data_IF_578768227859
#
_entry.id   IF_578768227859
#
_cell.length_a   1.000
_cell.length_b   1.000
_cell.length_c   1.000
_cell.angle_alpha   90.00
_cell.angle_beta   90.00
_cell.angle_gamma   90.00
#
_symmetry.space_group_name_H-M   'P 1'
#
loop_
_entity.id
_entity.type
_entity.pdbx_description
1 polymer ?
#
# COMPACT_ATOMS: atom_id res chain seq x y z
N UNK A 1 -14.22 -44.83 -55.04
CA UNK A 1 -14.67 -44.11 -54.07
C UNK A 1 -13.53 -43.49 -53.02
N UNK A 2 -13.14 -42.90 -53.10
CA UNK A 2 -12.08 -42.05 -52.25
C UNK A 2 -12.18 -40.93 -50.76
N UNK A 3 -12.34 -41.49 -50.15
CA UNK A 3 -12.63 -40.46 -49.08
C UNK A 3 -11.65 -39.71 -48.50
N UNK A 4 -11.99 -38.32 -49.01
CA UNK A 4 -10.97 -37.38 -48.17
C UNK A 4 -11.08 -37.25 -46.85
N UNK A 5 -10.13 -37.34 -46.57
CA UNK A 5 -10.34 -37.00 -45.16
C UNK A 5 -9.92 -35.13 -44.99
N UNK A 6 -10.84 -34.53 -44.34
CA UNK A 6 -10.18 -32.90 -44.18
C UNK A 6 -9.67 -32.56 -42.96
N UNK A 7 -8.49 -32.86 -42.54
CA UNK A 7 -7.81 -32.66 -40.87
C UNK A 7 -8.11 -31.10 -41.05
N UNK A 8 -9.23 -30.34 -40.09
CA UNK A 8 -9.80 -29.17 -39.40
C UNK A 8 -8.34 -29.16 -38.18
N UNK A 9 -7.31 -28.38 -38.49
CA UNK A 9 -5.92 -27.91 -37.87
C UNK A 9 -6.57 -26.84 -37.12
N UNK A 10 -7.38 -27.26 -35.70
CA UNK A 10 -7.79 -26.09 -34.94
C UNK A 10 -6.35 -25.18 -34.03
N UNK A 11 -5.80 -24.26 -34.64
CA UNK A 11 -5.11 -23.25 -34.24
C UNK A 11 -5.42 -22.78 -33.25
N UNK A 12 -4.73 -23.06 -31.67
CA UNK A 12 -5.28 -22.79 -30.70
C UNK A 12 -4.31 -21.39 -30.52
N UNK A 13 -4.94 -20.53 -30.76
CA UNK A 13 -3.96 -18.96 -30.83
C UNK A 13 -3.96 -19.14 -28.96
N UNK A 14 -3.11 -19.33 -28.13
CA UNK A 14 -2.48 -19.44 -26.98
C UNK A 14 -2.19 -17.86 -26.63
N UNK A 15 -3.25 -17.12 -26.03
CA UNK A 15 -3.13 -16.07 -25.71
C UNK A 15 -2.58 -16.34 -24.38
N UNK A 16 -0.88 -16.13 -24.55
CA UNK A 16 0.16 -15.34 -23.32
C UNK A 16 -0.20 -14.07 -22.63
N UNK A 17 -1.13 -14.74 -21.36
CA UNK A 17 -1.23 -13.31 -20.84
C UNK A 17 -0.20 -13.01 -19.92
N UNK A 18 1.13 -12.17 -20.60
CA UNK A 18 2.11 -11.99 -19.72
C UNK A 18 2.02 -11.14 -18.62
N UNK A 19 1.57 -11.14 -17.42
CA UNK A 19 1.45 -10.43 -16.36
C UNK A 19 2.64 -9.79 -15.96
N UNK A 20 2.90 -8.85 -15.42
CA UNK A 20 3.89 -8.49 -15.17
C UNK A 20 4.00 -7.76 -13.31
N UNK A 21 4.70 -7.92 -13.07
CA UNK A 21 5.18 -7.99 -11.20
C UNK A 21 5.58 -6.49 -12.01
N UNK A 22 5.34 -5.78 -10.75
CA UNK A 22 6.25 -4.43 -10.28
C UNK A 22 6.35 -4.58 -9.01
N UNK A 23 7.62 -4.04 -8.69
CA UNK A 23 8.58 -4.37 -7.12
C UNK A 23 8.84 -3.53 -6.46
N UNK A 24 8.72 -2.67 -5.15
CA UNK A 24 9.33 -1.78 -4.73
C UNK A 24 9.68 -2.83 -3.02
N UNK A 25 10.99 -2.14 -2.52
CA UNK A 25 11.75 -2.50 -1.24
C UNK A 25 11.96 -1.42 -0.69
N UNK A 26 11.93 -0.05 -1.15
CA UNK A 26 12.08 1.33 -0.91
C UNK A 26 11.07 2.08 -0.57
N UNK A 27 9.86 1.73 -0.66
CA UNK A 27 9.00 2.98 -0.70
C UNK A 27 8.74 3.44 0.53
N UNK A 28 8.46 4.36 0.75
CA UNK A 28 8.07 5.37 1.33
C UNK A 28 6.60 5.91 2.17
N UNK A 29 6.33 6.05 3.48
CA UNK A 29 5.35 5.69 3.80
C UNK A 29 5.38 6.90 5.26
N UNK A 30 4.56 8.37 5.20
CA UNK A 30 4.96 8.92 6.41
C UNK A 30 3.05 9.00 7.04
N UNK A 31 3.33 9.66 8.11
CA UNK A 31 2.01 9.77 8.81
C UNK A 31 2.39 11.56 9.27
N UNK A 32 0.86 12.21 9.81
CA UNK A 32 1.18 13.06 10.10
C UNK A 32 -0.20 13.11 11.24
N UNK A 33 -0.39 13.52 12.97
CA UNK A 33 -1.16 14.00 13.23
C UNK A 33 -0.85 15.82 13.45
N UNK A 34 -1.85 16.22 13.63
CA UNK A 34 -2.31 17.42 13.86
C UNK A 34 -3.42 17.96 15.07
N UNK A 35 -2.55 18.57 16.03
CA UNK A 35 -3.13 19.20 17.05
C UNK A 35 -3.12 20.40 16.89
N UNK A 36 -3.65 21.41 17.97
CA UNK A 36 -3.49 22.99 18.68
C UNK A 36 -2.36 23.34 19.25
N UNK A 37 -1.74 21.79 20.03
CA UNK A 37 -0.67 22.17 21.00
C UNK A 37 0.02 21.47 20.07
N UNK A 38 0.51 20.65 19.72
CA UNK A 38 1.85 19.71 18.99
C UNK A 38 1.09 19.05 17.50
N UNK A 39 2.51 19.00 16.55
CA UNK A 39 2.32 18.50 15.30
C UNK A 39 3.00 17.24 15.45
N UNK A 40 2.86 16.16 15.44
CA UNK A 40 3.26 14.87 15.07
C UNK A 40 3.92 14.41 13.68
N UNK A 41 5.05 13.69 13.25
CA UNK A 41 4.72 13.01 11.80
C UNK A 41 6.26 12.17 12.04
N UNK A 42 5.84 11.50 11.22
CA UNK A 42 6.76 10.31 11.36
C UNK A 42 7.12 10.00 9.54
N UNK A 43 8.31 8.94 9.27
CA UNK A 43 8.69 8.56 8.59
C UNK A 43 9.03 7.59 8.26
N UNK A 44 9.13 6.16 7.61
CA UNK A 44 9.24 4.89 7.28
C UNK A 44 9.62 5.24 5.75
N UNK A 45 10.96 4.43 5.41
CA UNK A 45 11.40 4.31 4.19
C UNK A 45 11.74 2.82 3.72
N UNK A 46 11.57 1.91 4.39
CA UNK A 46 11.79 0.47 4.08
C UNK A 46 10.30 -0.25 4.06
N UNK A 47 9.97 -0.02 3.22
CA UNK A 47 7.97 -0.35 2.53
C UNK A 47 8.33 -1.07 1.47
N UNK A 48 8.07 -1.99 1.53
CA UNK A 48 7.58 -3.39 0.25
C UNK A 48 6.32 -3.34 -0.48
N UNK A 49 6.64 -3.49 -1.28
CA UNK A 49 5.48 -3.06 -2.07
C UNK A 49 5.18 -3.72 -3.57
N UNK A 50 4.17 -4.84 -4.17
CA UNK A 50 3.89 -5.39 -5.08
C UNK A 50 2.89 -5.15 -6.12
N UNK A 51 2.62 -4.93 -7.13
CA UNK A 51 1.79 -4.98 -8.35
C UNK A 51 1.56 -5.59 -9.29
N UNK A 52 0.27 -6.67 -9.27
CA UNK A 52 0.79 -7.72 -10.08
C UNK A 52 -0.51 -7.48 -10.80
N UNK A 53 -0.14 -6.91 -12.48
CA UNK A 53 -1.23 -6.72 -13.40
C UNK A 53 -1.75 -7.87 -13.89
N UNK A 54 -1.95 -8.86 -13.64
CA UNK A 54 -2.70 -10.01 -14.38
C UNK A 54 -3.64 -9.96 -13.80
N UNK A 55 -3.57 -9.68 -12.49
CA UNK A 55 -5.15 -9.84 -11.49
C UNK A 55 -5.62 -8.71 -10.58
N UNK A 56 -4.64 -7.63 -11.05
CA UNK A 56 -4.65 -6.04 -10.43
C UNK A 56 -4.21 -6.16 -9.11
N UNK A 57 -4.03 -7.27 -8.45
CA UNK A 57 -3.37 -7.09 -6.96
C UNK A 57 -2.32 -6.35 -6.55
N UNK A 58 -2.17 -5.65 -5.24
CA UNK A 58 -1.60 -4.62 -5.07
C UNK A 58 -1.37 -5.32 -3.43
N UNK A 59 0.21 -5.59 -2.88
CA UNK A 59 -0.07 -5.49 -1.55
C UNK A 59 1.24 -4.60 -1.37
N UNK A 60 1.33 -4.20 0.22
CA UNK A 60 2.10 -3.41 0.72
C UNK A 60 2.07 -3.87 2.09
N UNK A 61 3.74 -3.90 2.54
CA UNK A 61 3.95 -4.33 3.83
C UNK A 61 5.52 -3.42 4.95
N UNK A 62 5.48 -3.60 5.78
CA UNK A 62 6.17 -2.13 6.50
C UNK A 62 6.33 -2.55 7.69
N UNK A 63 7.41 -2.70 8.18
CA UNK A 63 7.64 -2.85 9.78
C UNK A 63 7.31 -1.97 10.64
N UNK A 64 7.03 -1.78 11.49
CA UNK A 64 6.39 -0.43 12.41
C UNK A 64 7.63 -0.09 13.01
N UNK A 65 8.33 -0.81 13.88
CA UNK A 65 9.73 0.11 14.06
C UNK A 65 10.78 0.70 13.47
N UNK A 66 10.03 0.33 11.77
CA UNK A 66 10.91 1.29 10.86
C UNK A 66 10.65 2.73 10.76
N UNK A 67 9.64 3.07 11.45
CA UNK A 67 8.81 4.80 11.35
C UNK A 67 10.03 5.64 12.22
N UNK A 68 10.68 6.50 11.89
CA UNK A 68 11.29 7.82 12.21
C UNK A 68 10.89 8.80 12.92
N UNK A 69 10.96 8.98 13.93
CA UNK A 69 10.44 10.63 14.30
C UNK A 69 11.50 11.14 14.31
N UNK A 70 11.57 12.75 14.49
CA UNK A 70 12.41 13.59 14.75
C UNK A 70 12.90 13.51 16.06
N UNK A 71 11.88 13.21 17.09
CA UNK A 71 12.05 13.01 18.67
C UNK A 71 11.82 11.64 19.14
N UNK A 72 13.22 10.68 19.91
CA UNK A 72 13.38 9.93 20.44
C UNK A 72 12.31 9.24 20.77
N UNK A 73 11.69 10.07 22.09
CA UNK A 73 11.25 9.72 23.19
C UNK A 73 9.45 9.47 22.52
N UNK A 74 9.00 10.29 21.19
CA UNK A 74 7.74 9.93 20.56
C UNK A 74 7.76 8.63 19.70
N UNK A 75 8.72 8.37 19.22
CA UNK A 75 9.32 6.92 18.82
C UNK A 75 9.20 6.15 19.39
N UNK A 76 9.65 5.86 20.75
CA UNK A 76 9.73 5.12 21.54
C UNK A 76 8.18 4.86 22.26
N UNK A 77 7.29 5.79 22.72
CA UNK A 77 6.08 5.60 22.92
C UNK A 77 4.95 5.37 21.89
N UNK A 78 5.26 5.88 20.06
CA UNK A 78 4.60 5.08 19.56
C UNK A 78 5.03 3.58 19.25
N UNK A 79 6.17 2.69 19.64
CA UNK A 79 6.50 1.95 19.38
C UNK A 79 5.74 1.17 20.53
N UNK A 80 5.65 1.07 22.01
CA UNK A 80 5.66 0.60 23.13
C UNK A 80 4.01 0.80 23.41
N UNK A 81 3.26 1.94 23.15
CA UNK A 81 2.75 2.39 23.72
C UNK A 81 1.02 2.30 23.07
N UNK A 82 1.67 2.97 21.63
CA UNK A 82 0.36 3.10 20.36
C UNK A 82 0.25 2.14 19.45
N UNK A 83 1.54 1.12 19.39
CA UNK A 83 1.49 0.25 18.27
C UNK A 83 2.25 -1.09 18.74
N UNK A 84 2.40 -1.06 19.71
CA UNK A 84 2.76 -2.52 20.60
C UNK A 84 3.96 -3.39 19.57
N UNK A 85 4.80 -2.75 19.23
CA UNK A 85 5.27 -2.92 17.78
C UNK A 85 6.08 -4.57 18.31
N UNK A 86 6.52 -4.88 19.38
CA UNK A 86 6.72 -6.11 20.08
C UNK A 86 5.67 -7.44 19.76
N UNK A 87 4.39 -6.87 19.90
CA UNK A 87 3.35 -7.79 19.64
C UNK A 87 2.76 -7.95 18.28
N UNK A 88 2.74 -6.50 17.73
CA UNK A 88 2.34 -6.28 16.26
C UNK A 88 3.43 -5.49 15.52
N UNK A 89 4.18 -6.49 15.02
CA UNK A 89 5.66 -5.38 14.46
C UNK A 89 6.00 -5.16 12.85
N UNK A 90 4.04 -5.30 12.41
CA UNK A 90 4.17 -4.83 10.93
C UNK A 90 2.77 -4.50 10.64
N UNK A 91 2.55 -3.61 9.83
CA UNK A 91 1.78 -2.99 9.25
C UNK A 91 1.59 -3.45 7.91
N UNK A 92 0.00 -4.15 7.38
CA UNK A 92 0.20 -4.25 5.65
C UNK A 92 -1.36 -4.11 4.74
N UNK A 93 -1.09 -3.59 3.63
CA UNK A 93 -2.12 -3.45 3.08
C UNK A 93 -2.49 -4.64 2.20
N UNK A 94 -3.89 -4.84 2.26
CA UNK A 94 -3.59 -6.01 0.28
C UNK A 94 -4.98 -6.02 0.06
N UNK A 95 -4.78 -5.65 -1.53
CA UNK A 95 -5.97 -5.32 -2.19
C UNK A 95 -5.69 -5.41 -3.58
N UNK A 96 -6.90 -4.69 -4.12
CA UNK A 96 -7.22 -4.20 -5.93
C UNK A 96 -7.01 -3.52 -6.21
N UNK A 97 -6.50 -2.99 -7.38
CA UNK A 97 -7.12 -1.89 -8.12
C UNK A 97 -8.14 -2.16 -8.85
N UNK A 98 -9.08 -1.16 -8.70
CA UNK A 98 -10.42 -1.13 -9.26
C UNK A 98 -10.22 -0.80 -11.03
N UNK A 99 -9.83 -0.01 -10.90
CA UNK A 99 -9.62 0.56 -12.84
C UNK A 99 -8.63 -0.63 -13.35
N UNK A 100 -9.00 -0.58 -14.52
CA UNK A 100 -8.13 -1.48 -16.11
C UNK A 100 -6.94 -0.87 -16.14
N UNK A 101 -6.03 -0.72 -15.74
CA UNK A 101 -4.68 0.12 -16.37
C UNK A 101 -3.94 -0.93 -17.50
N UNK A 102 -2.97 -0.44 -17.89
CA UNK A 102 -1.71 -0.98 -18.61
C UNK A 102 -0.78 -0.16 -18.43
N UNK A 103 0.08 -0.86 -17.41
CA UNK A 103 1.27 -0.29 -16.80
C UNK A 103 2.47 0.31 -17.80
N UNK A 104 2.24 -0.97 -19.07
CA UNK A 104 3.22 -0.59 -19.94
C UNK A 104 3.09 0.55 -21.09
N UNK A 105 1.84 1.21 -21.18
CA UNK A 105 1.82 2.25 -21.95
C UNK A 105 1.71 3.34 -20.72
N UNK A 106 2.98 4.54 -21.14
CA UNK A 106 3.47 5.72 -20.35
C UNK A 106 1.86 6.37 -20.17
N UNK A 107 2.03 7.16 -18.72
CA UNK A 107 0.65 7.69 -18.35
C UNK A 107 0.68 8.20 -17.50
N UNK A 108 -0.18 9.17 -16.82
CA UNK A 108 -0.64 9.14 -15.42
C UNK A 108 -2.20 8.70 -15.07
N UNK A 109 -2.54 7.86 -13.86
CA UNK A 109 -3.38 6.78 -13.96
C UNK A 109 -4.35 7.08 -12.63
N UNK A 110 -5.15 7.73 -12.36
CA UNK A 110 -6.14 7.98 -11.16
C UNK A 110 -6.89 6.20 -10.89
N UNK A 111 -6.16 6.00 -9.97
CA UNK A 111 -6.58 4.88 -9.22
C UNK A 111 -7.14 4.46 -7.79
N UNK A 112 -7.91 3.50 -7.53
CA UNK A 112 -8.81 3.44 -6.36
C UNK A 112 -8.62 2.03 -5.79
N UNK A 113 -7.78 1.62 -4.93
CA UNK A 113 -7.11 0.04 -4.18
C UNK A 113 -8.24 -0.19 -3.27
N UNK A 114 -8.59 -1.36 -3.30
CA UNK A 114 -10.00 -1.57 -2.53
C UNK A 114 -9.77 -2.59 -2.22
N UNK A 115 -9.45 -3.21 -0.81
CA UNK A 115 -8.76 -4.01 0.05
C UNK A 115 -8.87 -3.92 1.74
N UNK A 116 -8.00 -4.87 2.52
CA UNK A 116 -7.81 -4.53 3.84
C UNK A 116 -6.60 -4.26 4.33
N UNK A 117 -6.43 -3.34 5.17
CA UNK A 117 -5.22 -2.98 6.31
C UNK A 117 -5.07 -3.51 7.26
N UNK A 118 -4.11 -4.06 7.47
CA UNK A 118 -4.20 -4.30 9.23
C UNK A 118 -2.92 -4.04 10.03
N UNK A 119 -3.50 -2.97 10.69
CA UNK A 119 -2.92 -2.12 11.44
C UNK A 119 -2.78 -2.69 12.97
N UNK A 120 -1.92 -2.75 14.43
CA UNK A 120 -1.93 -3.09 15.12
C UNK A 120 -3.20 -4.64 15.53
N UNK A 121 -2.53 -5.53 14.61
CA UNK A 121 -3.38 -6.77 14.32
C UNK A 121 -4.90 -6.50 14.05
N UNK A 122 -5.65 -5.36 14.05
CA UNK A 122 -6.55 -5.37 13.85
C UNK A 122 -6.85 -4.93 11.91
N UNK A 123 -7.70 -6.04 11.33
CA UNK A 123 -7.48 -6.37 10.01
C UNK A 123 -9.06 -5.20 9.88
N UNK A 124 -9.20 -3.64 8.99
CA UNK A 124 -10.20 -3.57 8.99
C UNK A 124 -10.51 -3.06 6.97
N UNK A 125 -11.67 -3.50 6.26
CA UNK A 125 -11.68 -2.84 5.02
C UNK A 125 -10.89 -1.19 4.90
N UNK A 126 -10.96 -1.16 3.42
CA UNK A 126 -10.13 0.19 3.20
C UNK A 126 -10.41 0.17 1.92
N UNK A 127 -10.31 1.75 1.47
CA UNK A 127 -10.44 2.07 -0.15
C UNK A 127 -9.41 2.82 -0.12
N UNK A 128 -8.60 3.21 -0.72
CA UNK A 128 -7.25 3.96 -0.91
C UNK A 128 -7.29 4.68 -2.29
N UNK A 129 -7.24 5.92 -2.57
CA UNK A 129 -7.49 6.27 -3.64
C UNK A 129 -5.84 7.50 -3.82
N UNK A 130 -5.47 7.35 -5.34
CA UNK A 130 -3.99 7.49 -5.14
C UNK A 130 -4.03 7.84 -7.07
N UNK A 131 -2.54 8.11 -7.47
CA UNK A 131 -2.22 8.24 -8.57
C UNK A 131 -1.04 7.21 -8.93
N UNK A 132 -1.17 7.06 -10.23
CA UNK A 132 -0.09 5.89 -10.94
C UNK A 132 0.45 6.88 -12.18
N UNK A 133 1.87 6.50 -11.94
CA UNK A 133 2.41 7.54 -13.16
C UNK A 133 3.33 6.29 -13.76
N UNK A 134 3.32 5.75 -14.95
CA UNK A 134 4.07 4.49 -15.69
C UNK A 134 4.73 5.51 -16.68
N UNK A 135 5.95 4.97 -16.62
CA UNK A 135 7.56 5.27 -17.87
C UNK A 135 7.29 4.02 -18.48
N UNK A 136 6.50 2.61 -18.69
CA UNK A 136 7.19 1.61 -18.85
C UNK A 136 7.19 0.85 -17.98
N UNK A 137 8.42 0.57 -17.65
CA UNK A 137 9.50 -0.17 -16.79
C UNK A 137 9.39 0.63 -15.17
N UNK A 138 9.33 1.34 -15.31
CA UNK A 138 9.39 2.10 -14.07
C UNK A 138 8.06 2.89 -13.79
N UNK A 139 7.38 2.63 -12.56
CA UNK A 139 6.10 3.53 -12.07
C UNK A 139 6.17 3.53 -11.09
N UNK A 140 5.40 4.65 -10.60
CA UNK A 140 5.73 5.30 -9.08
C UNK A 140 3.79 5.44 -8.65
N UNK A 141 3.94 5.01 -7.35
CA UNK A 141 2.52 5.30 -7.07
C UNK A 141 2.50 6.55 -6.03
N UNK A 142 1.22 7.48 -5.76
CA UNK A 142 1.28 8.54 -4.52
C UNK A 142 0.04 7.99 -4.26
N UNK A 143 -0.25 8.15 -3.18
CA UNK A 143 -1.46 8.17 -2.26
C UNK A 143 -1.72 8.82 -0.83
N UNK A 144 -2.76 8.86 -1.03
CA UNK A 144 -3.10 10.19 0.75
C UNK A 144 -4.23 9.62 1.20
N UNK A 145 -4.12 8.98 2.41
CA UNK A 145 -5.45 8.40 3.25
C UNK A 145 -6.16 9.18 4.73
N UNK A 146 -6.83 8.80 5.25
CA UNK A 146 -6.93 8.99 6.61
C UNK A 146 -7.23 7.82 7.29
N UNK A 147 -6.76 7.51 8.32
CA UNK A 147 -6.72 6.31 9.20
C UNK A 147 -7.45 7.12 10.37
N UNK A 148 -8.83 6.42 11.13
CA UNK A 148 -8.68 6.37 12.21
C UNK A 148 -8.82 5.85 13.29
N UNK A 149 -7.74 6.20 14.41
CA UNK A 149 -6.84 5.15 15.11
C UNK A 149 -8.08 4.31 16.08
N UNK A 150 -9.05 4.40 16.69
CA UNK A 150 -9.66 4.14 17.43
C UNK A 150 -10.37 2.63 16.16
N UNK A 151 -10.80 2.27 14.90
CA UNK A 151 -11.04 1.29 14.27
C UNK A 151 -9.76 0.33 14.05
N UNK A 152 -8.68 0.46 15.26
CA UNK A 152 -7.46 -0.24 14.95
C UNK A 152 -7.17 -0.44 16.42
N UNK A 153 -7.97 -0.15 17.34
CA UNK A 153 -8.01 -0.24 19.07
C UNK A 153 -6.61 0.41 19.21
N UNK A 154 -6.30 1.73 18.34
CA UNK A 154 -5.25 2.45 19.38
C UNK A 154 -5.62 3.68 20.15
N UNK A 155 -5.17 3.07 21.34
CA UNK A 155 -6.17 4.15 22.69
C UNK A 155 -5.19 5.56 22.98
N UNK A 156 -5.61 5.99 22.57
CA UNK A 156 -5.08 7.88 23.07
C UNK A 156 -5.26 7.86 24.83
N UNK A 157 -4.32 7.69 25.25
CA UNK A 157 -4.63 7.97 26.97
C UNK A 157 -4.90 9.57 27.14
N UNK A 158 -5.75 9.68 27.63
CA UNK A 158 -6.60 11.08 28.34
C UNK A 158 -5.65 12.42 28.79
N UNK A 159 -4.53 12.20 29.17
CA UNK A 159 -3.35 13.14 29.76
C UNK A 159 -3.02 13.97 28.13
N UNK A 160 -2.48 12.90 26.85
CA UNK A 160 -2.25 13.44 25.98
C UNK A 160 -3.19 13.10 24.88
N UNK A 161 -4.43 12.92 25.21
CA UNK A 161 -5.93 13.42 23.95
C UNK A 161 -5.83 14.94 23.03
N UNK A 162 -5.09 15.80 24.01
CA UNK A 162 -4.74 16.88 23.08
C UNK A 162 -3.92 17.39 22.69
N UNK A 163 -3.09 16.50 22.44
CA UNK A 163 -1.31 16.06 21.37
C UNK A 163 -1.41 15.37 20.47
N UNK A 164 -3.01 14.35 20.68
CA UNK A 164 -2.91 13.29 19.32
C UNK A 164 -4.13 13.22 18.76
N UNK A 165 -4.10 13.36 17.32
CA UNK A 165 -4.98 13.60 16.71
C UNK A 165 -6.21 12.22 16.66
N UNK A 166 -7.16 11.87 16.58
CA UNK A 166 -8.04 10.88 16.21
C UNK A 166 -7.79 10.10 15.24
N UNK A 167 -7.77 10.94 14.07
CA UNK A 167 -7.81 10.83 12.44
C UNK A 167 -6.14 11.24 12.36
N UNK A 168 -5.10 9.96 11.69
CA UNK A 168 -4.14 10.47 11.08
C UNK A 168 -4.17 10.26 9.93
N UNK A 169 -3.31 11.20 9.15
CA UNK A 169 -3.12 11.67 7.96
C UNK A 169 -1.71 10.20 7.19
N UNK A 170 -2.12 9.21 6.45
CA UNK A 170 -1.29 8.72 5.22
C UNK A 170 -0.67 9.53 4.43
N UNK A 171 0.47 9.39 4.33
CA UNK A 171 0.91 9.53 2.64
C UNK A 171 2.02 8.48 2.42
N UNK A 172 1.60 7.95 1.23
CA UNK A 172 2.47 6.90 0.57
C UNK A 172 3.34 7.34 -0.69
N UNK A 173 4.52 6.91 -1.17
CA UNK A 173 5.14 7.61 -2.15
C UNK A 173 6.16 6.15 -2.75
N UNK A 174 5.72 5.74 -3.76
CA UNK A 174 6.66 3.99 -3.88
C UNK A 174 6.79 3.88 -5.46
N UNK A 175 8.54 3.96 -5.65
CA UNK A 175 8.58 3.32 -7.14
C UNK A 175 9.32 2.20 -7.29
N UNK A 176 8.68 1.60 -8.19
CA UNK A 176 8.59 -0.13 -8.72
C UNK A 176 9.28 -0.32 -9.62
N UNK A 177 9.76 -1.08 -9.69
CA UNK A 177 10.19 -1.73 -11.00
C UNK A 177 9.86 -3.40 -11.56
N UNK A 178 9.58 -2.98 -12.64
CA UNK A 178 9.36 -4.14 -13.34
C UNK A 178 10.33 -5.68 -12.77
N UNK A 179 9.78 -6.21 -12.64
CA UNK A 179 10.56 -7.56 -12.88
C UNK A 179 9.95 -8.63 -13.88
#
# INVERSE_FOLDING_TARGET
MRHLIVVFALVILGFQANGQLYMAQNGEVSFFSKTPLEDIDALNKQVGSIINTDNNEVAVQMRVTNFVFPNKLMQEHFNENYLESDKFPSATFKGKIREVIDLKVPGTYAVTAVGTATIHGITNPIEIKGTIVSKGDQVSLACQFDIKLVDYKIDIPRIVFAKIAEVIRVSSKINYVKK
#
